data_IF_945350851737
#
_entry.id   IF_945350851737
#
_cell.length_a   1.000
_cell.length_b   1.000
_cell.length_c   1.000
_cell.angle_alpha   90.00
_cell.angle_beta   90.00
_cell.angle_gamma   90.00
#
_symmetry.space_group_name_H-M   'P 1'
#
loop_
_entity.id
_entity.type
_entity.pdbx_description
1 polymer ?
#
# COMPACT_ATOMS: atom_id res chain seq x y z
N UNK A 1 8.47 -3.51 6.36
CA UNK A 1 9.04 -4.37 5.74
C UNK A 1 8.38 -5.16 5.00
N UNK A 2 8.90 -5.56 3.83
CA UNK A 2 8.70 -6.82 3.08
C UNK A 2 7.67 -8.10 3.75
N UNK A 3 5.68 -8.08 2.93
CA UNK A 3 5.33 -9.32 3.46
C UNK A 3 5.23 -10.02 2.16
N UNK A 4 5.53 -9.82 1.17
CA UNK A 4 5.90 -11.76 -0.07
C UNK A 4 6.78 -11.86 0.50
N UNK A 5 5.89 -13.49 0.59
CA UNK A 5 7.31 -15.27 0.89
C UNK A 5 6.77 -15.67 -0.49
N UNK A 6 7.65 -16.54 -0.87
CA UNK A 6 8.12 -16.96 -2.09
C UNK A 6 8.01 -19.10 -1.24
N UNK A 7 7.72 -19.92 -2.35
CA UNK A 7 7.75 -21.09 -1.70
C UNK A 7 8.08 -22.22 -3.04
N UNK A 8 9.22 -22.79 -2.97
CA UNK A 8 9.72 -23.80 -4.10
C UNK A 8 9.32 -24.80 -4.66
N UNK A 9 8.23 -25.70 -3.71
CA UNK A 9 6.98 -26.32 -4.62
C UNK A 9 6.32 -25.95 -5.52
N UNK A 10 5.77 -25.10 -5.59
CA UNK A 10 5.19 -23.78 -6.65
C UNK A 10 5.92 -23.09 -7.82
N UNK A 11 6.96 -23.23 -7.56
CA UNK A 11 8.05 -21.94 -8.56
C UNK A 11 8.43 -23.04 -9.29
N UNK A 12 8.08 -22.85 -10.80
CA UNK A 12 8.36 -23.01 -12.27
C UNK A 12 9.75 -22.32 -13.07
N UNK A 13 10.20 -21.36 -11.64
CA UNK A 13 11.63 -20.83 -12.11
C UNK A 13 11.20 -20.08 -13.48
N UNK A 14 10.30 -19.24 -13.75
CA UNK A 14 10.10 -18.75 -15.38
C UNK A 14 10.20 -17.22 -15.01
N UNK A 15 10.79 -16.62 -14.16
CA UNK A 15 11.62 -15.42 -13.92
C UNK A 15 10.43 -14.27 -13.92
N UNK A 16 9.25 -14.70 -14.46
CA UNK A 16 8.20 -13.35 -14.47
C UNK A 16 8.35 -12.41 -13.13
N UNK A 17 8.34 -12.93 -12.15
CA UNK A 17 7.95 -12.21 -11.08
C UNK A 17 9.37 -10.90 -10.98
N UNK A 18 10.55 -11.58 -11.48
CA UNK A 18 11.91 -10.48 -11.68
C UNK A 18 11.88 -9.27 -12.62
N UNK A 19 10.86 -9.70 -13.77
CA UNK A 19 10.79 -8.60 -14.43
C UNK A 19 9.53 -7.62 -14.74
N UNK A 20 8.37 -8.39 -13.54
CA UNK A 20 7.32 -7.41 -13.29
C UNK A 20 7.42 -6.18 -11.73
N UNK A 21 8.87 -6.52 -10.99
CA UNK A 21 8.89 -5.97 -10.24
C UNK A 21 8.92 -4.46 -10.07
N UNK A 22 8.58 -3.48 -10.03
CA UNK A 22 8.72 -1.87 -10.50
C UNK A 22 10.36 -1.40 -9.67
N UNK A 23 10.65 -2.25 -8.63
CA UNK A 23 12.14 -1.37 -7.92
C UNK A 23 12.70 -2.75 -8.23
N UNK A 24 12.92 -3.83 -8.54
CA UNK A 24 13.41 -4.73 -9.22
C UNK A 24 14.12 -5.37 -7.72
N UNK A 25 12.66 -5.75 -6.95
CA UNK A 25 13.31 -5.97 -5.64
C UNK A 25 13.68 -7.59 -5.53
N UNK A 26 13.23 -8.51 -6.30
CA UNK A 26 13.30 -9.40 -6.70
C UNK A 26 14.25 -10.25 -7.80
N UNK A 27 15.27 -10.76 -7.19
CA UNK A 27 16.66 -11.55 -7.79
C UNK A 27 16.06 -13.33 -7.69
N UNK A 28 17.05 -14.00 -8.52
CA UNK A 28 17.11 -15.33 -8.68
C UNK A 28 18.43 -15.81 -8.35
N UNK A 29 18.51 -16.38 -7.10
CA UNK A 29 19.98 -16.95 -6.92
C UNK A 29 19.80 -18.36 -6.46
N UNK A 30 21.01 -18.86 -7.41
CA UNK A 30 20.83 -21.12 -6.75
C UNK A 30 19.42 -21.86 -7.03
N UNK A 31 18.88 -21.20 -8.29
CA UNK A 31 17.81 -21.04 -8.74
C UNK A 31 16.59 -20.67 -7.84
N UNK A 32 16.39 -20.34 -6.69
CA UNK A 32 15.77 -19.69 -5.80
C UNK A 32 15.07 -18.09 -6.23
N UNK A 33 14.24 -17.99 -5.89
CA UNK A 33 13.62 -16.62 -5.58
C UNK A 33 14.28 -16.09 -4.61
N UNK A 34 14.82 -14.35 -4.50
CA UNK A 34 15.62 -14.06 -3.53
C UNK A 34 14.25 -12.46 -3.29
N UNK A 35 14.10 -12.20 -2.20
CA UNK A 35 13.47 -11.00 -1.82
C UNK A 35 14.18 -10.16 -1.01
N UNK A 36 14.13 -9.03 -2.00
CA UNK A 36 15.09 -7.95 -0.69
C UNK A 36 14.14 -7.10 -0.09
N UNK A 37 13.82 -7.01 1.39
CA UNK A 37 12.99 -6.60 1.76
C UNK A 37 13.21 -5.08 2.26
N UNK A 38 13.98 -4.97 2.14
CA UNK A 38 14.12 -3.30 2.01
C UNK A 38 13.68 -2.67 1.03
N UNK A 39 13.85 -3.06 0.00
CA UNK A 39 13.42 -2.68 -1.67
C UNK A 39 12.18 -2.90 -1.75
N UNK A 40 11.45 -4.08 -1.53
CA UNK A 40 9.61 -4.33 -1.81
C UNK A 40 8.99 -3.23 -1.22
N UNK A 41 8.31 -2.72 -2.02
CA UNK A 41 7.37 -1.88 -2.12
C UNK A 41 5.71 -2.44 -2.20
N UNK A 42 5.62 -3.83 -1.44
CA UNK A 42 4.26 -4.75 -0.95
C UNK A 42 3.28 -4.45 -2.20
N UNK A 43 3.72 -4.07 -3.59
CA UNK A 43 2.84 -3.31 -4.50
C UNK A 43 2.16 -4.83 -5.12
N UNK A 44 2.12 -5.99 -4.80
CA UNK A 44 1.08 -7.56 -5.26
C UNK A 44 1.85 -7.47 -6.76
N UNK A 45 2.56 -6.55 -7.65
CA UNK A 45 2.55 -7.13 -9.08
C UNK A 45 3.13 -9.20 -9.29
N UNK A 46 4.26 -8.91 -8.75
CA UNK A 46 4.78 -10.40 -8.44
C UNK A 46 3.67 -11.54 -7.98
N UNK A 47 3.06 -11.52 -7.06
CA UNK A 47 1.92 -12.38 -7.11
C UNK A 47 1.18 -12.26 -8.01
N UNK A 48 0.60 -11.10 -8.28
CA UNK A 48 -0.36 -11.12 -9.76
C UNK A 48 0.23 -12.29 -11.11
N UNK A 49 1.12 -11.29 -11.30
CA UNK A 49 1.92 -12.50 -12.26
C UNK A 49 2.42 -14.01 -12.30
N UNK A 50 2.05 -14.41 -10.93
CA UNK A 50 2.49 -16.17 -10.63
C UNK A 50 2.12 -16.69 -10.86
N UNK A 51 1.54 -17.40 -12.03
CA UNK A 51 0.24 -18.12 -12.39
C UNK A 51 0.70 -19.77 -11.79
N UNK A 52 1.47 -19.64 -11.07
CA UNK A 52 1.93 -21.17 -10.12
C UNK A 52 1.76 -20.94 -8.95
N UNK A 53 1.24 -19.52 -8.04
CA UNK A 53 1.17 -19.28 -6.80
C UNK A 53 2.80 -19.65 -6.44
N UNK A 54 3.76 -19.58 -6.53
CA UNK A 54 4.89 -20.03 -5.71
C UNK A 54 5.31 -18.07 -4.99
N UNK A 55 4.38 -17.30 -5.07
CA UNK A 55 4.63 -15.86 -4.30
C UNK A 55 3.52 -15.47 -3.88
N UNK A 56 3.28 -15.33 -2.68
CA UNK A 56 1.62 -14.89 -1.72
C UNK A 56 2.58 -13.90 -1.04
N UNK A 57 1.55 -12.96 -0.41
CA UNK A 57 1.19 -12.42 1.00
C UNK A 57 0.52 -12.72 2.18
N UNK A 58 0.16 -13.06 3.24
CA UNK A 58 -0.60 -13.77 4.28
C UNK A 58 -0.78 -13.00 5.52
N UNK A 59 -1.79 -12.23 5.64
CA UNK A 59 -1.85 -12.13 6.89
C UNK A 59 -2.30 -12.72 8.15
N UNK A 60 -3.28 -12.68 8.87
CA UNK A 60 -3.41 -13.20 10.88
C UNK A 60 -4.78 -14.10 10.07
N UNK A 61 -5.30 -14.69 10.86
CA UNK A 61 -6.37 -15.60 10.52
C UNK A 61 -7.40 -15.49 12.02
N UNK A 62 -8.28 -15.93 11.11
CA UNK A 62 -9.80 -15.52 12.51
C UNK A 62 -9.48 -17.04 13.59
N UNK A 63 -8.18 -17.66 13.53
CA UNK A 63 -8.21 -18.32 14.73
C UNK A 63 -7.91 -17.26 15.77
N UNK A 64 -7.05 -16.38 15.25
CA UNK A 64 -6.44 -15.55 16.58
C UNK A 64 -7.46 -14.48 17.31
N UNK A 65 -8.74 -14.90 16.43
CA UNK A 65 -10.10 -14.27 17.60
C UNK A 65 -9.92 -14.67 19.24
N UNK A 66 -9.65 -15.91 19.08
CA UNK A 66 -9.75 -17.15 20.26
C UNK A 66 -8.56 -16.47 21.26
N UNK A 67 -7.46 -15.64 21.48
CA UNK A 67 -6.65 -14.91 22.41
C UNK A 67 -7.66 -13.79 22.91
N UNK A 68 -8.42 -13.28 22.22
CA UNK A 68 -8.94 -11.97 23.02
C UNK A 68 -10.15 -11.86 23.42
N UNK A 69 -10.68 -11.02 24.60
CA UNK A 69 -12.31 -10.93 25.33
C UNK A 69 -12.94 -10.13 24.63
N UNK A 70 -12.29 -9.48 23.81
CA UNK A 70 -12.88 -8.25 23.31
C UNK A 70 -12.11 -8.12 21.98
N UNK A 71 -13.12 -8.51 20.69
CA UNK A 71 -12.40 -8.41 19.59
C UNK A 71 -13.25 -7.47 18.31
N UNK A 72 -12.32 -6.75 17.81
CA UNK A 72 -12.61 -5.58 16.97
C UNK A 72 -12.43 -5.04 15.61
N UNK A 73 -13.30 -5.67 14.89
CA UNK A 73 -13.04 -5.35 13.44
C UNK A 73 -12.79 -3.84 12.93
N UNK A 74 -11.71 -3.62 12.45
CA UNK A 74 -11.81 -1.93 11.51
C UNK A 74 -11.72 -1.83 10.26
N UNK A 75 -12.72 -1.81 9.48
CA UNK A 75 -13.25 -2.12 8.13
C UNK A 75 -12.79 -0.90 7.24
N UNK A 76 -12.07 -1.16 6.17
CA UNK A 76 -11.45 -0.05 5.45
C UNK A 76 -12.66 0.47 4.46
N UNK A 77 -12.88 2.06 4.10
CA UNK A 77 -13.57 2.54 3.58
C UNK A 77 -13.78 2.30 1.98
N UNK A 78 -12.64 1.74 1.51
CA UNK A 78 -12.95 0.51 -0.04
C UNK A 78 -13.64 -0.32 0.20
N UNK A 79 -13.70 -1.45 0.91
CA UNK A 79 -14.56 -2.48 1.44
C UNK A 79 -16.11 -2.16 1.49
N UNK A 80 -16.75 -1.18 1.65
CA UNK A 80 -18.28 -0.16 1.65
C UNK A 80 -18.70 -0.14 0.02
N UNK A 81 -17.46 0.16 -0.97
CA UNK A 81 -17.82 0.01 -2.25
C UNK A 81 -17.95 -1.34 -2.90
N UNK A 82 -17.69 -2.27 -2.24
CA UNK A 82 -17.92 -3.66 -2.93
C UNK A 82 -19.74 -4.09 -2.53
N UNK A 83 -20.29 -3.39 -1.88
CA UNK A 83 -21.80 -3.39 -1.21
C UNK A 83 -22.77 -2.01 -2.45
N UNK A 84 -23.51 -2.02 -3.06
CA UNK A 84 -24.71 -1.26 -4.21
C UNK A 84 -25.16 -0.22 -3.18
N UNK A 85 -25.80 -1.20 -2.39
CA UNK A 85 -26.64 0.47 -1.40
C UNK A 85 -26.08 0.35 0.04
N UNK A 86 -26.75 1.30 0.42
CA UNK A 86 -25.83 1.55 2.18
C UNK A 86 -27.25 0.16 3.00
N UNK A 87 -28.32 -0.15 2.71
CA UNK A 87 -28.95 -1.75 3.67
C UNK A 87 -27.81 -2.83 2.90
N UNK A 88 -26.95 -2.74 2.07
CA UNK A 88 -25.53 -4.31 1.85
C UNK A 88 -24.48 -3.67 2.84
N UNK A 89 -24.76 -2.46 2.57
CA UNK A 89 -22.86 -1.94 3.80
C UNK A 89 -23.35 -2.35 5.26
N UNK A 90 -24.85 -2.44 5.40
CA UNK A 90 -25.07 -2.83 6.91
C UNK A 90 -24.91 -3.67 6.62
N UNK A 91 -25.26 -4.81 5.71
CA UNK A 91 -25.45 -6.30 5.95
C UNK A 91 -23.98 -7.01 6.01
N UNK A 92 -23.12 -6.46 5.32
CA UNK A 92 -21.12 -6.63 5.28
C UNK A 92 -20.84 -6.35 6.41
N UNK A 93 -21.59 -5.19 7.43
CA UNK A 93 -21.39 -5.17 8.72
C UNK A 93 -21.72 -6.09 10.04
N UNK A 94 -23.01 -6.06 9.61
CA UNK A 94 -23.83 -7.39 10.07
C UNK A 94 -22.67 -9.02 10.43
N UNK A 95 -22.71 -9.02 8.95
CA UNK A 95 -22.01 -10.16 8.70
C UNK A 95 -20.55 -10.63 9.13
N UNK A 96 -19.51 -9.01 9.03
CA UNK A 96 -18.29 -9.24 9.46
C UNK A 96 -18.12 -9.67 10.98
N UNK A 97 -19.23 -8.96 11.49
CA UNK A 97 -19.60 -9.34 13.30
C UNK A 97 -19.85 -10.38 13.51
N UNK A 98 -20.74 -11.14 12.79
CA UNK A 98 -21.09 -12.90 12.81
C UNK A 98 -19.74 -13.55 12.89
N UNK A 99 -18.52 -13.57 12.28
CA UNK A 99 -17.30 -14.21 12.22
C UNK A 99 -16.95 -13.89 13.73
N UNK A 100 -17.15 -13.50 14.65
CA UNK A 100 -16.75 -14.19 15.88
C UNK A 100 -16.16 -12.49 16.40
N UNK A 101 -16.56 -11.22 15.50
CA UNK A 101 -16.02 -9.85 16.22
C UNK A 101 -17.07 -9.20 17.12
N UNK A 102 -16.65 -8.80 18.81
CA UNK A 102 -17.54 -7.90 19.43
C UNK A 102 -18.17 -6.78 18.70
N UNK A 103 -17.24 -5.86 18.12
CA UNK A 103 -17.45 -4.40 17.45
C UNK A 103 -16.52 -4.92 16.30
N UNK A 104 -17.57 -4.00 15.06
CA UNK A 104 -16.61 -3.68 13.62
C UNK A 104 -16.89 -2.23 13.59
N UNK A 105 -15.81 -1.62 13.22
CA UNK A 105 -15.63 -0.27 13.42
C UNK A 105 -15.40 0.29 11.98
N UNK A 106 -16.35 1.35 11.10
CA UNK A 106 -16.07 1.99 9.91
C UNK A 106 -15.15 2.76 9.78
N UNK A 107 -13.75 3.02 9.08
CA UNK A 107 -12.91 3.83 8.79
C UNK A 107 -13.10 5.06 8.22
N UNK A 108 -14.46 4.86 7.51
CA UNK A 108 -14.68 5.77 6.51
C UNK A 108 -14.97 7.55 7.11
N UNK A 109 -15.53 7.56 8.48
CA UNK A 109 -15.11 8.76 9.25
C UNK A 109 -13.88 8.97 9.58
N UNK A 110 -12.72 8.71 10.06
CA UNK A 110 -11.30 8.93 9.95
C UNK A 110 -10.69 8.97 8.45
N UNK A 111 -11.21 8.17 8.14
CA UNK A 111 -10.80 8.94 6.19
C UNK A 111 -10.80 10.38 5.70
N UNK A 112 -12.71 10.06 6.01
CA UNK A 112 -13.08 11.91 6.05
C UNK A 112 -12.32 12.54 6.90
N UNK A 113 -11.77 12.68 8.16
CA UNK A 113 -11.34 13.48 9.13
C UNK A 113 -9.44 13.81 8.27
N UNK A 114 -8.77 12.53 7.34
CA UNK A 114 -7.71 13.29 6.94
C UNK A 114 -8.15 13.57 5.27
N UNK A 115 -9.32 13.19 4.92
CA UNK A 115 -9.66 14.41 4.01
C UNK A 115 -9.81 15.71 3.44
N UNK A 116 -10.23 16.55 4.79
CA UNK A 116 -10.12 17.40 5.27
C UNK A 116 -9.28 18.00 5.72
N UNK A 117 -8.20 17.45 6.51
CA UNK A 117 -6.95 17.77 6.85
C UNK A 117 -5.97 18.30 5.31
N UNK A 118 -6.41 17.34 4.18
CA UNK A 118 -5.74 17.84 2.96
C UNK A 118 -6.38 18.74 2.24
N UNK A 119 -7.66 19.28 2.42
CA UNK A 119 -8.44 20.02 1.85
C UNK A 119 -7.66 21.60 2.32
N UNK A 120 -7.43 21.30 3.37
CA UNK A 120 -6.54 22.43 3.90
C UNK A 120 -5.43 23.25 3.62
N UNK A 121 -4.59 21.91 3.70
CA UNK A 121 -2.63 21.81 2.97
C UNK A 121 -2.94 22.33 1.45
N UNK A 122 -4.19 21.32 0.53
CA UNK A 122 -4.56 21.74 -1.03
C UNK A 122 -4.78 23.60 -0.90
N UNK A 123 -5.67 24.02 0.07
CA UNK A 123 -5.70 25.27 -0.13
C UNK A 123 -4.71 26.31 0.28
N UNK A 124 -3.99 26.18 1.29
CA UNK A 124 -2.83 26.84 1.43
C UNK A 124 -1.44 26.54 0.94
N UNK A 125 -1.71 25.40 -0.27
CA UNK A 125 -0.69 25.45 -1.02
C UNK A 125 0.62 26.17 -1.50
N UNK A 126 1.24 26.18 -0.69
CA UNK A 126 2.80 27.28 -0.73
C UNK A 126 4.00 26.82 -1.45
N UNK A 127 3.87 24.90 -1.49
CA UNK A 127 5.09 24.66 -2.74
C UNK A 127 4.59 24.39 -3.58
N UNK A 128 5.73 23.70 -4.93
CA UNK A 128 4.89 23.39 -6.00
C UNK A 128 4.12 22.62 -5.91
N UNK A 129 4.48 21.32 -5.23
CA UNK A 129 3.98 20.24 -4.89
C UNK A 129 3.56 19.83 -3.60
N UNK A 130 2.37 18.84 -3.72
CA UNK A 130 2.05 18.43 -2.49
C UNK A 130 1.41 16.92 -2.88
N UNK A 131 1.95 15.64 -2.01
CA UNK A 131 1.88 14.36 -3.14
C UNK A 131 1.34 13.66 -1.42
N UNK A 132 0.04 13.38 -1.59
CA UNK A 132 -0.48 12.37 -0.70
C UNK A 132 0.14 11.27 -0.28
N UNK A 133 0.06 10.69 0.74
CA UNK A 133 0.97 9.80 1.86
C UNK A 133 -0.69 8.75 2.00
N UNK A 134 -1.63 8.67 1.61
CA UNK A 134 -2.60 7.73 1.77
C UNK A 134 -2.25 6.02 1.63
N UNK A 135 -1.53 5.89 0.06
CA UNK A 135 -1.10 4.82 -0.43
C UNK A 135 0.09 4.14 0.12
N UNK A 136 -0.06 3.58 0.86
CA UNK A 136 1.73 2.84 1.58
C UNK A 136 2.53 2.10 0.66
N UNK A 137 2.07 1.96 -1.37
CA UNK A 137 2.88 1.32 -2.23
C UNK A 137 3.75 2.72 -2.69
N UNK A 138 2.50 3.90 -2.62
CA UNK A 138 3.35 4.70 -3.27
C UNK A 138 4.27 5.45 -2.57
N UNK A 139 3.77 5.37 -1.17
CA UNK A 139 5.03 6.03 -0.15
C UNK A 139 6.70 5.27 0.04
N UNK A 140 6.70 3.68 -0.32
CA UNK A 140 7.35 3.00 -0.19
C UNK A 140 8.08 3.55 -1.95
N UNK A 141 7.45 3.54 -2.53
CA UNK A 141 8.05 3.47 -3.76
C UNK A 141 8.75 5.38 -3.99
N UNK A 142 8.36 6.38 -3.45
CA UNK A 142 9.39 7.33 -3.45
C UNK A 142 10.25 7.07 -2.35
N UNK A 143 10.43 6.18 -1.04
CA UNK A 143 11.28 6.18 -0.44
C UNK A 143 12.30 5.52 -1.27
N UNK A 144 12.14 4.52 -1.65
CA UNK A 144 12.96 3.74 -2.54
C UNK A 144 13.44 4.01 -3.97
N UNK A 145 12.57 4.95 -4.35
CA UNK A 145 12.81 5.56 -6.25
C UNK A 145 12.93 6.58 -6.37
N UNK A 146 12.11 7.69 -5.52
CA UNK A 146 11.77 8.92 -5.39
C UNK A 146 12.23 9.54 -4.44
N UNK A 147 13.27 10.04 -3.76
CA UNK A 147 13.94 10.12 -2.44
C UNK A 147 13.69 12.06 -2.60
N UNK A 148 13.92 12.42 -3.82
CA UNK A 148 13.78 13.96 -3.66
C UNK A 148 12.52 14.18 -3.79
N UNK A 149 11.65 13.53 -3.99
CA UNK A 149 10.25 14.12 -3.38
C UNK A 149 9.57 13.86 -2.13
N UNK A 150 10.77 13.52 -1.41
CA UNK A 150 10.05 13.23 0.06
C UNK A 150 9.41 14.34 0.89
N UNK A 151 10.33 15.18 0.46
CA UNK A 151 9.69 16.63 1.03
C UNK A 151 8.86 17.26 0.86
N UNK A 152 8.29 16.78 -0.40
CA UNK A 152 6.87 16.90 -0.88
C UNK A 152 5.91 16.50 -0.24
N UNK A 153 5.85 15.04 0.70
CA UNK A 153 4.82 14.03 0.63
C UNK A 153 3.90 15.12 1.72
N UNK A 154 2.69 14.90 1.98
CA UNK A 154 1.72 15.31 3.14
C UNK A 154 2.21 14.10 4.45
N UNK A 155 1.97 14.43 5.70
CA UNK A 155 1.84 13.79 6.51
C UNK A 155 1.45 12.44 6.41
N UNK A 156 1.86 11.33 6.77
CA UNK A 156 1.40 9.98 6.54
C UNK A 156 0.43 9.71 8.00
N UNK A 157 -1.15 10.31 7.35
CA UNK A 157 -2.06 9.98 8.45
C UNK A 157 -2.42 8.64 8.15
N UNK A 158 -2.77 7.56 9.05
CA UNK A 158 -3.33 6.22 8.99
C UNK A 158 -4.70 6.22 10.03
N UNK A 159 -5.82 6.02 9.14
CA UNK A 159 -6.67 6.13 9.66
C UNK A 159 -7.18 5.15 10.38
N UNK A 160 -6.84 3.58 10.04
CA UNK A 160 -6.59 2.63 11.02
C UNK A 160 -6.02 2.67 11.86
N UNK A 161 -4.70 3.27 12.08
CA UNK A 161 -3.80 3.58 13.21
C UNK A 161 -4.56 4.91 14.42
N UNK A 162 -5.09 5.92 13.80
CA UNK A 162 -5.94 6.91 14.45
C UNK A 162 -7.15 6.56 15.28
N UNK A 163 -8.05 5.18 14.47
CA UNK A 163 -9.07 4.34 15.53
C UNK A 163 -8.68 3.85 16.19
N UNK A 164 -7.07 3.00 15.66
CA UNK A 164 -7.06 1.99 17.42
C UNK A 164 -6.40 2.78 18.21
N UNK A 165 -5.63 3.96 18.38
CA UNK A 165 -5.63 4.43 19.61
C UNK A 165 -6.65 5.13 20.54
N UNK A 166 -7.37 5.79 19.51
CA UNK A 166 -8.52 5.97 20.49
C UNK A 166 -9.50 4.94 20.82
N UNK A 167 -9.67 3.70 19.93
CA UNK A 167 -10.04 2.48 20.80
C UNK A 167 -8.89 1.91 21.92
N UNK A 168 -8.16 2.29 22.26
CA UNK A 168 -7.10 1.76 23.32
C UNK A 168 -7.79 2.52 23.84
N UNK A 169 -7.77 4.06 24.21
CA UNK A 169 -7.79 5.12 25.16
C UNK A 169 -9.48 5.24 25.84
N UNK A 170 -10.51 4.36 25.28
CA UNK A 170 -11.79 4.02 25.09
C UNK A 170 -11.82 2.71 26.11
N UNK A 171 -11.07 2.22 26.14
CA UNK A 171 -10.82 0.58 26.55
C UNK A 171 -9.94 0.47 27.60
N UNK A 172 -8.64 1.47 27.69
CA UNK A 172 -7.76 1.64 28.51
C UNK A 172 -7.97 0.48 30.15
N UNK A 173 -9.33 1.03 30.59
CA UNK A 173 -10.39 1.00 32.04
C UNK A 173 -10.57 -0.51 31.89
N UNK A 174 -10.96 -0.76 30.71
CA UNK A 174 -11.23 -2.38 30.67
C UNK A 174 -10.39 -3.27 31.11
N UNK A 175 -10.64 -4.45 31.93
CA UNK A 175 -9.96 -5.38 32.66
C UNK A 175 -10.40 -6.19 31.76
N UNK A 176 -9.92 -6.33 30.27
CA UNK A 176 -10.15 -7.06 28.72
C UNK A 176 -8.92 -7.33 28.56
N UNK A 177 -8.59 -8.44 27.40
CA UNK A 177 -7.49 -8.13 26.83
C UNK A 177 -8.27 -7.93 25.35
N UNK A 178 -7.90 -6.74 25.06
CA UNK A 178 -8.50 -6.19 23.63
C UNK A 178 -7.48 -6.65 22.24
N UNK A 179 -8.52 -6.96 21.21
CA UNK A 179 -7.78 -7.35 19.94
C UNK A 179 -8.52 -6.49 18.79
N UNK A 180 -7.86 -5.76 18.02
CA UNK A 180 -7.81 -5.06 17.41
C UNK A 180 -7.29 -5.63 15.85
N UNK A 181 -8.21 -6.00 15.05
CA UNK A 181 -7.77 -6.39 13.70
C UNK A 181 -8.34 -5.84 12.91
N UNK A 182 -7.59 -5.20 11.97
CA UNK A 182 -7.51 -4.58 10.49
C UNK A 182 -7.75 -5.18 9.26
N UNK A 183 -9.06 -5.12 8.79
CA UNK A 183 -8.94 -5.55 7.65
C UNK A 183 -8.49 -5.03 6.41
N UNK A 184 -7.63 -5.85 5.77
CA UNK A 184 -6.75 -4.82 4.89
C UNK A 184 -7.34 -5.34 3.33
N UNK A 185 -7.16 -4.10 2.34
CA UNK A 185 -7.77 -4.23 1.03
C UNK A 185 -6.67 -4.39 0.54
N UNK A 186 -5.14 -4.19 1.50
CA UNK A 186 -3.96 -3.70 0.45
C UNK A 186 -2.72 -4.61 0.94
N UNK A 187 -2.51 -5.67 0.35
CA UNK A 187 -0.75 -6.35 0.71
C UNK A 187 0.16 -5.37 1.24
N UNK A 188 0.41 -3.84 0.89
CA UNK A 188 0.80 -3.10 2.12
C UNK A 188 0.46 -2.65 3.01
N UNK A 189 -0.68 -3.03 3.70
CA UNK A 189 -1.05 -2.91 4.88
C UNK A 189 -1.36 -3.75 5.96
N UNK A 190 -0.72 -5.11 5.36
CA UNK A 190 -0.36 -6.04 6.18
C UNK A 190 0.60 -6.04 6.98
N UNK A 191 1.89 -5.26 6.65
CA UNK A 191 2.97 -5.02 8.10
C UNK A 191 2.16 -3.88 8.96
N UNK A 192 1.25 -3.44 8.84
CA UNK A 192 0.92 -2.32 9.93
C UNK A 192 0.60 -2.74 11.15
N UNK A 193 0.76 -3.93 11.23
CA UNK A 193 0.34 -4.60 12.86
C UNK A 193 1.32 -5.48 13.32
N UNK A 194 1.35 -5.56 14.48
CA UNK A 194 1.69 -6.59 15.38
C UNK A 194 2.34 -7.22 15.24
N UNK A 195 0.74 -8.41 14.11
CA UNK A 195 1.07 -9.71 14.45
C UNK A 195 0.36 -9.74 12.77
N UNK A 196 1.17 -10.89 12.19
CA UNK A 196 2.36 -11.76 11.61
C UNK A 196 3.51 -10.92 11.46
N UNK A 197 4.09 -9.24 11.49
CA UNK A 197 5.12 -9.11 10.88
C UNK A 197 5.78 -8.30 12.08
N UNK A 198 5.89 -7.92 13.27
CA UNK A 198 6.57 -7.91 14.37
C UNK A 198 6.38 -6.19 14.42
N UNK A 199 5.47 -5.37 13.84
CA UNK A 199 5.27 -3.87 14.14
C UNK A 199 4.61 -3.01 15.49
N UNK A 200 5.93 -3.45 16.45
CA UNK A 200 5.45 -2.71 17.69
C UNK A 200 4.62 -1.97 18.33
N UNK A 201 4.99 -0.89 17.11
CA UNK A 201 5.18 0.92 17.10
C UNK A 201 3.28 1.36 17.29
N UNK A 202 2.59 0.00 16.22
CA UNK A 202 1.63 0.07 15.86
C UNK A 202 0.24 -0.50 17.11
N UNK A 203 -0.79 0.31 17.71
CA UNK A 203 -2.03 0.30 17.96
C UNK A 203 -2.43 -0.98 17.27
N UNK A 204 -2.40 -1.50 16.43
CA UNK A 204 -3.19 -3.32 15.40
C UNK A 204 -2.72 -4.43 15.80
N UNK A 205 -3.10 -5.05 16.43
CA UNK A 205 -2.54 -6.17 17.03
C UNK A 205 -2.01 -7.33 15.34
N UNK A 206 -3.41 -7.43 14.73
CA UNK A 206 -3.25 -8.40 13.40
C UNK A 206 -3.81 -7.48 12.46
N UNK A 207 -3.65 -7.75 11.15
CA UNK A 207 -3.73 -7.65 10.08
C UNK A 207 -4.79 -8.73 8.95
N UNK A 208 -6.08 -8.58 9.03
CA UNK A 208 -6.75 -9.93 7.78
C UNK A 208 -6.50 -9.39 6.70
N UNK A 209 -6.42 -10.30 5.51
CA UNK A 209 -6.77 -9.95 4.41
C UNK A 209 -8.50 -10.26 4.01
N UNK A 210 -9.04 -9.39 3.49
CA UNK A 210 -10.44 -9.00 2.98
C UNK A 210 -10.60 -10.67 2.10
N UNK A 211 -9.94 -10.87 1.63
CA UNK A 211 -10.14 -12.05 -0.19
C UNK A 211 -10.28 -13.34 0.76
N UNK A 212 -9.62 -13.71 1.71
CA UNK A 212 -9.52 -14.58 2.84
C UNK A 212 -10.64 -14.60 3.57
N UNK A 213 -11.52 -13.83 3.63
CA UNK A 213 -12.80 -13.69 4.24
C UNK A 213 -13.79 -14.25 3.32
N UNK A 214 -13.48 -13.38 2.30
CA UNK A 214 -14.63 -13.46 0.92
C UNK A 214 -15.60 -14.54 1.08
N UNK A 215 -14.89 -16.07 0.95
CA UNK A 215 -15.69 -17.33 1.12
C UNK A 215 -16.69 -17.58 2.69
N UNK A 216 -16.35 -17.18 3.22
CA UNK A 216 -17.35 -16.85 4.89
C UNK A 216 -18.47 -16.09 4.77
N UNK A 217 -17.84 -14.69 4.39
CA UNK A 217 -18.98 -13.33 3.94
C UNK A 217 -19.95 -13.73 3.01
N UNK A 218 -19.62 -14.34 1.68
CA UNK A 218 -20.50 -14.59 0.73
C UNK A 218 -21.38 -15.51 1.73
N UNK A 219 -21.50 -16.42 2.20
CA UNK A 219 -22.27 -17.53 2.80
C UNK A 219 -23.31 -17.18 3.73
N UNK A 220 -23.02 -16.13 4.86
CA UNK A 220 -23.99 -15.48 5.53
C UNK A 220 -24.27 -14.11 5.32
N UNK A 221 -24.16 -13.51 3.87
CA UNK A 221 -24.33 -12.03 3.53
C UNK A 221 -26.19 -12.23 3.79
N UNK A 222 -26.59 -11.10 4.09
CA UNK A 222 -28.01 -11.18 4.28
C UNK A 222 -28.76 -11.64 5.31
N UNK A 223 -28.16 -12.14 6.34
CA UNK A 223 -28.55 -13.12 7.21
C UNK A 223 -28.21 -11.91 8.91
N UNK A 224 -27.63 -11.31 8.68
CA UNK A 224 -26.99 -10.19 9.71
C UNK A 224 -27.36 -8.92 9.31
N UNK A 225 -27.47 -7.57 9.78
CA UNK A 225 -27.33 -6.33 9.96
C UNK A 225 -26.38 -5.94 10.79
N UNK A 226 -26.10 -4.35 10.89
CA UNK A 226 -25.39 -3.49 11.66
C UNK A 226 -25.36 -2.00 11.63
N UNK A 227 -25.92 -1.13 12.22
CA UNK A 227 -26.27 -0.06 11.19
C UNK A 227 -24.84 0.52 11.11
N UNK A 228 -24.79 1.28 10.22
CA UNK A 228 -23.55 1.88 9.78
C UNK A 228 -24.03 3.58 9.13
N UNK A 229 -23.22 4.67 9.52
CA UNK A 229 -23.38 5.93 8.63
C UNK A 229 -21.96 6.38 8.19
N UNK A 230 -21.91 5.84 7.00
CA UNK A 230 -20.73 5.67 6.42
C UNK A 230 -20.05 7.67 6.18
N UNK A 231 -19.18 8.30 6.13
CA UNK A 231 -18.59 8.98 6.26
C UNK A 231 -18.56 9.74 3.85
N UNK A 232 -19.21 10.62 3.51
CA UNK A 232 -18.80 10.86 2.12
C UNK A 232 -17.47 11.07 1.50
N UNK A 233 -16.47 11.69 2.63
CA UNK A 233 -15.74 12.47 2.60
C UNK A 233 -14.45 11.37 2.46
N UNK A 234 -14.52 9.92 3.31
CA UNK A 234 -13.91 9.11 3.21
C UNK A 234 -13.97 8.04 2.36
N UNK A 235 -15.20 8.21 1.29
CA UNK A 235 -15.92 7.30 0.54
C UNK A 235 -14.92 7.76 -0.83
N UNK A 236 -14.90 8.95 -1.12
CA UNK A 236 -14.52 10.27 -1.66
C UNK A 236 -12.96 9.88 -1.67
N UNK A 237 -12.30 9.58 -0.61
CA UNK A 237 -10.70 9.43 -0.32
C UNK A 237 -10.47 8.28 -1.00
N UNK A 238 -11.03 6.43 -0.38
CA UNK A 238 -10.76 6.03 -1.29
C UNK A 238 -10.78 5.54 -2.59
N UNK A 239 -11.34 6.55 -3.63
CA UNK A 239 -11.83 6.45 -4.69
C UNK A 239 -11.09 7.44 -5.65
N UNK A 240 -10.04 7.56 -6.68
CA UNK A 240 -9.41 8.49 -6.87
C UNK A 240 -10.46 9.25 -8.16
N UNK A 241 -11.40 8.39 -8.76
CA UNK A 241 -12.03 8.84 -9.58
C UNK A 241 -13.35 10.72 -8.50
N UNK A 242 -13.66 10.11 -7.07
CA UNK A 242 -14.38 11.00 -6.47
C UNK A 242 -13.59 12.20 -5.71
N UNK A 243 -12.09 11.84 -5.36
CA UNK A 243 -11.18 12.69 -4.49
C UNK A 243 -11.59 13.40 -4.99
N UNK A 244 -11.55 14.97 -4.52
CA UNK A 244 -11.70 16.27 -4.57
C UNK A 244 -11.90 17.38 -3.54
N UNK A 245 -11.60 18.53 -4.05
CA UNK A 245 -11.54 19.63 -3.24
C UNK A 245 -12.46 20.65 -3.58
N UNK A 246 -13.44 20.95 -2.70
CA UNK A 246 -14.28 22.03 -3.45
C UNK A 246 -13.26 23.43 -3.84
N UNK A 247 -13.49 24.10 -4.88
CA UNK A 247 -12.66 25.48 -5.41
C UNK A 247 -11.47 25.36 -6.07
N UNK A 248 -10.76 23.84 -5.61
CA UNK A 248 -9.63 23.60 -5.94
C UNK A 248 -9.08 22.21 -7.21
N UNK A 249 -10.26 22.22 -7.37
CA UNK A 249 -10.70 20.99 -8.45
C UNK A 249 -9.25 20.78 -9.39
N UNK A 250 -8.77 22.28 -9.82
CA UNK A 250 -7.76 22.19 -11.28
C UNK A 250 -6.70 21.97 -10.87
N UNK A 251 -6.38 22.29 -9.52
CA UNK A 251 -4.81 22.09 -8.66
C UNK A 251 -4.65 20.32 -8.44
N UNK A 252 -5.72 19.82 -8.16
CA UNK A 252 -5.69 18.50 -8.26
C UNK A 252 -5.53 17.29 -9.53
N UNK A 253 -4.08 16.71 -9.79
CA UNK A 253 -3.49 15.35 -10.96
C UNK A 253 -3.89 14.50 -10.22
N UNK A 254 -4.57 13.23 -10.25
CA UNK A 254 -4.81 12.27 -10.24
C UNK A 254 -4.48 11.14 -10.97
N UNK A 255 -3.50 10.47 -10.62
CA UNK A 255 -2.99 9.20 -11.23
C UNK A 255 -2.81 7.79 -10.36
N UNK A 256 -3.64 7.02 -10.93
CA UNK A 256 -4.19 5.57 -10.56
C UNK A 256 -3.35 4.79 -11.41
N UNK A 257 -2.81 3.50 -10.60
CA UNK A 257 -2.44 2.58 -11.06
C UNK A 257 -1.07 2.53 -11.28
N UNK A 258 -0.20 1.55 -10.78
CA UNK A 258 1.68 2.58 -10.60
C UNK A 258 2.39 2.78 -11.77
N UNK A 259 1.63 2.15 -13.37
CA UNK A 259 2.66 3.19 -14.20
C UNK A 259 2.51 4.69 -14.32
N UNK A 260 0.95 5.17 -14.37
CA UNK A 260 0.72 6.42 -14.14
C UNK A 260 1.50 7.12 -13.29
N UNK A 261 1.19 6.40 -11.88
CA UNK A 261 2.00 7.42 -10.95
C UNK A 261 3.88 7.02 -11.53
N UNK A 262 4.34 5.99 -11.85
CA UNK A 262 5.43 6.41 -11.64
C UNK A 262 5.73 7.48 -12.98
N UNK A 263 4.93 7.59 -14.02
CA UNK A 263 5.09 9.08 -14.78
C UNK A 263 4.84 10.20 -14.08
N UNK A 264 3.96 10.09 -13.28
CA UNK A 264 3.78 11.33 -12.47
C UNK A 264 4.58 11.89 -11.32
N UNK A 265 5.06 10.67 -11.15
CA UNK A 265 6.60 10.92 -10.37
C UNK A 265 7.81 11.41 -10.90
N UNK A 266 7.59 10.89 -12.09
CA UNK A 266 9.18 10.74 -12.89
C UNK A 266 8.97 12.33 -13.71
N UNK A 267 7.92 12.59 -14.22
CA UNK A 267 7.29 14.68 -14.60
C UNK A 267 7.37 15.58 -13.53
N UNK A 268 7.33 15.20 -12.08
CA UNK A 268 7.48 16.21 -11.15
C UNK A 268 8.84 15.82 -10.78
N UNK A 269 9.79 15.03 -10.37
CA UNK A 269 11.34 14.94 -10.26
C UNK A 269 11.68 15.88 -11.51
N UNK A 270 11.63 15.57 -12.56
CA UNK A 270 12.20 16.28 -13.75
C UNK A 270 11.84 18.10 -13.83
N UNK A 271 10.55 18.56 -13.03
CA UNK A 271 10.04 19.68 -12.87
C UNK A 271 9.33 19.71 -14.42
N UNK A 272 8.51 18.98 -14.78
CA UNK A 272 8.20 19.14 -16.13
C UNK A 272 6.30 19.24 -15.81
N UNK A 273 5.75 18.95 -14.47
CA UNK A 273 4.40 19.51 -13.83
C UNK A 273 4.92 20.99 -13.79
N UNK A 274 3.85 21.62 -14.10
CA UNK A 274 4.34 23.26 -14.35
C UNK A 274 3.18 23.69 -13.42
N UNK A 275 2.96 24.40 -12.63
CA UNK A 275 2.06 25.11 -11.39
C UNK A 275 2.54 24.60 -10.30
N UNK A 276 1.32 24.60 -9.39
CA UNK A 276 1.23 24.32 -7.97
C UNK A 276 0.05 22.87 -8.22
N UNK A 277 0.69 22.04 -8.02
CA UNK A 277 -0.41 20.58 -7.92
C UNK A 277 -0.65 19.87 -6.64
N UNK A 278 -1.42 19.22 -6.30
CA UNK A 278 -1.97 18.11 -5.34
C UNK A 278 -2.07 16.88 -6.20
N UNK A 279 -0.76 15.99 -5.97
CA UNK A 279 -0.66 14.75 -6.32
C UNK A 279 -1.24 13.44 -6.07
N UNK A 280 -2.97 13.36 -6.09
CA UNK A 280 -3.53 12.20 -4.96
C UNK A 280 -3.03 11.10 -6.17
N UNK A 281 -2.30 10.37 -5.64
CA UNK A 281 -1.02 9.15 -6.45
C UNK A 281 -2.02 7.72 -5.27
N UNK A 282 -2.54 6.91 -6.34
CA UNK A 282 -2.47 5.17 -5.96
C UNK A 282 -2.36 4.51 -6.68
N UNK A 283 -1.51 3.47 -5.83
CA UNK A 283 -1.13 1.79 -6.67
C UNK A 283 -2.12 1.18 -7.32
N UNK A 284 -2.44 0.96 -6.97
CA UNK A 284 -4.34 0.25 -7.65
C UNK A 284 -5.65 1.47 -8.30
N UNK A 285 -6.04 0.53 -9.82
CA UNK A 285 -6.67 1.06 -10.27
C UNK A 285 -7.88 1.90 -9.55
N UNK A 286 -8.44 2.69 -9.76
CA UNK A 286 -9.57 3.77 -9.34
C UNK A 286 -9.78 4.00 -7.75
N UNK A 287 -7.94 3.53 -7.49
CA UNK A 287 -8.14 3.87 -5.77
C UNK A 287 -8.18 2.78 -5.53
N UNK A 288 -8.05 3.00 -3.73
CA UNK A 288 -7.80 1.83 -2.87
C UNK A 288 -9.43 0.92 -3.04
N UNK A 289 -10.36 1.17 -3.49
CA UNK A 289 -11.43 0.62 -4.43
C UNK A 289 -11.18 -0.42 -5.06
N UNK A 290 -10.07 -0.82 -5.68
CA UNK A 290 -9.24 -1.47 -6.42
C UNK A 290 -8.13 -2.08 -6.03
N UNK A 291 -7.53 -1.88 -4.37
CA UNK A 291 -6.83 -3.26 -3.81
C UNK A 291 -6.49 -4.50 -4.20
N UNK A 292 -5.68 -4.75 -4.01
CA UNK A 292 -5.31 -6.65 -4.68
C UNK A 292 -6.40 -7.41 -3.38
N UNK A 293 -6.19 -7.10 -2.37
CA UNK A 293 -7.20 -7.83 -1.24
C UNK A 293 -8.62 -7.64 -1.57
N UNK A 294 -9.06 -7.03 -1.88
CA UNK A 294 -10.64 -6.61 -2.66
C UNK A 294 -11.08 -8.02 -3.17
N UNK A 295 -12.41 -8.45 -3.26
CA UNK A 295 -13.12 -8.55 -3.70
C UNK A 295 -13.94 -8.16 -4.69
N UNK A 296 -14.28 -8.19 -5.87
CA UNK A 296 -15.09 -7.88 -6.87
C UNK A 296 -14.36 -6.82 -8.12
N UNK A 297 -15.38 -6.10 -8.78
CA UNK A 297 -14.45 -5.61 -10.05
C UNK A 297 -14.53 -3.92 -9.22
N UNK A 298 -13.29 -3.12 -9.66
CA UNK A 298 -13.40 -1.83 -9.25
C UNK A 298 -13.60 -1.09 -9.99
N UNK A 299 -14.47 -1.05 -11.35
CA UNK A 299 -15.23 0.30 -12.60
C UNK A 299 -16.40 -0.40 -11.66
N UNK A 300 -16.86 -1.15 -11.18
CA UNK A 300 -18.21 -1.11 -10.42
C UNK A 300 -18.40 -0.60 -9.06
N UNK A 301 -17.41 -0.87 -8.38
CA UNK A 301 -16.91 -0.45 -6.90
C UNK A 301 -16.62 1.55 -6.92
N UNK A 302 -16.53 1.93 -8.07
CA UNK A 302 -16.69 2.89 -8.24
C UNK A 302 -17.83 3.46 -8.86
N UNK A 303 -18.72 3.15 -9.37
CA UNK A 303 -19.74 3.38 -9.42
C UNK A 303 -20.84 3.32 -8.13
N UNK A 304 -20.38 2.66 -7.41
CA UNK A 304 -21.21 1.69 -6.44
C UNK A 304 -21.06 3.50 -4.97
N UNK A 305 -19.49 3.71 -5.07
CA UNK A 305 -19.20 5.29 -4.26
C UNK A 305 -19.96 6.31 -4.90
N UNK A 306 -20.02 6.09 -6.21
CA UNK A 306 -21.37 7.43 -7.05
C UNK A 306 -22.61 7.00 -6.54
N UNK A 307 -23.34 6.19 -5.82
CA UNK A 307 -24.79 6.47 -5.64
C UNK A 307 -24.71 6.31 -4.16
N UNK A 308 -23.65 5.67 -3.63
CA UNK A 308 -23.56 6.10 -1.99
C UNK A 308 -23.38 7.62 -1.75
N UNK A 309 -22.83 7.89 -2.45
CA UNK A 309 -22.31 9.71 -2.00
C UNK A 309 -24.05 10.43 -2.28
N UNK A 310 -25.02 9.89 -3.01
CA UNK A 310 -25.96 10.43 -3.36
C UNK A 310 -26.92 10.50 -2.35
N UNK A 311 -26.77 9.41 -1.27
CA UNK A 311 -27.61 8.91 -0.38
C UNK A 311 -26.73 9.33 1.21
N UNK A 312 -25.47 8.69 1.68
CA UNK A 312 -24.74 8.73 2.68
C UNK A 312 -24.69 10.66 2.90
N UNK A 313 -24.99 9.87 4.02
CA UNK A 313 -24.99 11.54 5.33
C UNK A 313 -23.93 11.74 6.67
N UNK A 314 -23.29 10.46 6.99
CA UNK A 314 -22.21 10.90 8.18
C UNK A 314 -21.48 11.50 7.80
N UNK A 315 -20.78 11.67 9.27
CA UNK A 315 -20.19 12.87 9.57
C UNK A 315 -18.91 12.08 9.72
N UNK A 316 -17.46 13.08 9.82
CA UNK A 316 -16.25 12.77 10.00
C UNK A 316 -15.45 12.66 11.49
N UNK A 317 -15.00 11.71 11.85
CA UNK A 317 -14.28 12.08 12.91
C UNK A 317 -13.38 12.54 13.56
N UNK A 318 -14.04 13.20 14.78
CA UNK A 318 -13.19 14.20 15.14
C UNK A 318 -11.88 13.52 15.77
N UNK A 319 -10.88 13.84 15.03
CA UNK A 319 -9.19 13.74 15.32
C UNK A 319 -8.56 14.86 15.39
N UNK A 320 -7.47 14.95 16.73
CA UNK A 320 -6.40 15.40 16.56
C UNK A 320 -5.62 15.02 15.90
N UNK A 321 -4.73 15.87 14.39
CA UNK A 321 -3.58 15.39 14.08
C UNK A 321 -2.38 16.01 14.71
N UNK A 322 -1.42 15.21 15.45
CA UNK A 322 -0.58 15.83 16.20
C UNK A 322 0.67 15.94 14.98
N UNK A 323 1.55 17.26 15.40
CA UNK A 323 2.53 17.59 14.46
C UNK A 323 4.12 16.64 14.65
N UNK A 324 3.89 16.24 15.52
CA UNK A 324 4.81 14.83 15.74
C UNK A 324 4.63 13.15 15.05
N UNK A 325 3.77 13.33 14.61
CA UNK A 325 3.01 12.31 13.85
C UNK A 325 4.10 11.39 12.74
N UNK A 326 5.28 10.52 12.97
CA UNK A 326 6.08 10.09 12.46
C UNK A 326 6.82 11.01 11.18
N UNK A 327 7.85 11.81 11.65
CA UNK A 327 9.03 12.07 10.43
C UNK A 327 8.77 10.76 9.91
N UNK A 328 9.22 11.11 8.37
CA UNK A 328 9.69 10.06 7.42
C UNK A 328 11.36 9.84 7.80
N UNK A 329 11.65 9.82 9.29
CA UNK A 329 13.09 10.04 9.66
C UNK A 329 13.11 8.62 10.30
N UNK A 330 12.60 8.17 10.76
CA UNK A 330 12.77 6.52 11.09
C UNK A 330 12.77 5.41 10.44
N UNK A 331 12.86 5.70 8.46
CA UNK A 331 13.12 4.48 8.20
C UNK A 331 14.50 5.54 6.94
N UNK A 332 15.58 5.07 7.43
CA UNK A 332 17.40 5.16 6.58
C UNK A 332 17.91 6.13 6.89
N UNK A 333 19.00 5.72 7.72
CA UNK A 333 20.57 6.78 7.73
C UNK A 333 20.13 7.11 6.25
N UNK A 334 19.60 8.58 6.18
CA UNK A 334 19.68 9.33 4.86
C UNK A 334 21.02 9.42 4.27
N UNK A 335 21.04 8.87 3.65
CA UNK A 335 22.88 8.66 2.46
C UNK A 335 22.56 10.64 2.12
N UNK A 336 23.25 11.28 2.47
CA UNK A 336 24.13 12.62 1.83
C UNK A 336 23.92 12.49 0.41
N UNK A 337 23.50 13.45 -0.36
CA UNK A 337 23.92 13.86 -1.72
C UNK A 337 24.77 13.53 -2.02
N UNK A 338 25.66 13.67 -1.91
CA UNK A 338 27.38 13.70 -1.82
C UNK A 338 27.68 11.99 -1.87
N UNK A 339 26.71 11.08 -0.72
CA UNK A 339 27.12 9.67 -0.62
C UNK A 339 26.09 9.40 -1.72
N UNK A 340 25.08 10.00 -2.47
CA UNK A 340 24.29 8.90 -3.30
C UNK A 340 24.84 8.86 -5.09
N UNK A 341 25.72 10.50 -4.94
CA UNK A 341 26.51 10.65 -6.27
C UNK A 341 27.65 9.75 -6.58
N UNK A 342 28.75 9.64 -5.42
CA UNK A 342 29.54 8.42 -5.14
C UNK A 342 29.03 7.10 -5.59
N UNK A 343 27.96 6.83 -4.80
CA UNK A 343 27.00 5.48 -5.35
C UNK A 343 26.65 5.05 -6.90
N UNK A 344 26.16 6.22 -6.77
CA UNK A 344 25.41 6.18 -8.25
C UNK A 344 27.03 6.37 -9.56
N UNK A 345 27.74 7.21 -9.32
CA UNK A 345 29.44 7.12 -10.53
C UNK A 345 29.65 5.38 -9.46
N UNK A 346 29.58 4.28 -9.18
CA UNK A 346 30.15 3.22 -8.97
C UNK A 346 29.51 2.41 -9.74
N UNK A 347 27.97 2.64 -9.67
CA UNK A 347 27.52 1.69 -10.29
C UNK A 347 27.31 2.11 -11.57
N UNK A 348 27.13 3.05 -12.22
CA UNK A 348 27.62 3.49 -13.50
C UNK A 348 29.04 2.74 -14.04
N UNK A 349 29.99 2.82 -13.70
CA UNK A 349 31.24 2.51 -13.92
C UNK A 349 31.13 1.12 -13.91
N UNK A 350 30.46 0.08 -13.35
CA UNK A 350 30.47 -1.55 -13.12
C UNK A 350 29.03 -1.37 -14.84
N UNK A 351 28.12 -0.69 -14.76
CA UNK A 351 27.16 -0.91 -16.42
C UNK A 351 28.14 -0.72 -17.02
N UNK A 352 28.77 0.41 -17.23
CA UNK A 352 29.26 0.35 -18.73
C UNK A 352 30.25 -0.87 -19.18
N UNK A 353 30.26 -2.23 -18.13
CA UNK A 353 30.75 -3.16 -18.39
C UNK A 353 29.91 -4.37 -19.03
N UNK A 354 28.64 -3.86 -19.15
CA UNK A 354 27.73 -4.67 -18.88
C UNK A 354 27.08 -4.47 -20.55
N UNK A 355 26.30 -5.93 -21.28
CA UNK A 355 26.06 -5.80 -22.45
C UNK A 355 24.85 -4.62 -22.55
N UNK A 356 24.07 -4.22 -21.58
CA UNK A 356 22.77 -3.49 -21.20
C UNK A 356 21.30 -4.05 -22.13
N UNK A 357 21.51 -5.32 -21.86
CA UNK A 357 20.51 -6.22 -22.85
C UNK A 357 19.05 -6.78 -22.09
N UNK A 358 19.50 -6.11 -20.64
CA UNK A 358 18.84 -6.61 -19.44
C UNK A 358 17.57 -8.35 -19.62
N UNK A 359 18.39 -8.80 -20.27
CA UNK A 359 17.84 -10.32 -20.63
C UNK A 359 17.36 -11.21 -19.07
N UNK A 360 18.29 -10.55 -18.20
CA UNK A 360 17.87 -11.76 -17.02
C UNK A 360 18.43 -13.09 -17.10
N UNK A 361 19.13 -13.15 -18.06
CA UNK A 361 19.80 -14.51 -17.51
C UNK A 361 21.12 -14.64 -16.29
N UNK A 362 21.74 -14.02 -16.16
CA UNK A 362 22.44 -13.93 -14.61
C UNK A 362 21.08 -13.57 -13.38
N UNK A 363 19.95 -13.87 -13.86
CA UNK A 363 18.86 -13.75 -12.43
C UNK A 363 19.08 -12.44 -11.59
N UNK A 364 19.34 -11.17 -12.42
CA UNK A 364 18.95 -9.91 -12.10
C UNK A 364 17.83 -9.20 -13.02
N UNK A 365 17.28 -8.65 -12.65
CA UNK A 365 16.23 -7.52 -13.97
C UNK A 365 16.61 -6.65 -14.69
N UNK A 366 17.33 -6.39 -14.51
CA UNK A 366 18.49 -5.63 -15.42
C UNK A 366 19.55 -5.48 -15.24
N UNK A 367 20.58 -5.01 -16.05
CA UNK A 367 21.89 -4.95 -16.19
C UNK A 367 22.51 -3.87 -14.90
N UNK A 368 21.68 -3.02 -14.76
CA UNK A 368 21.83 -1.77 -13.82
C UNK A 368 21.74 -2.63 -12.12
N UNK A 369 20.74 -3.46 -12.34
CA UNK A 369 20.79 -3.94 -10.72
C UNK A 369 21.75 -4.89 -10.85
N UNK A 370 22.40 -5.29 -11.43
CA UNK A 370 23.56 -6.32 -11.29
C UNK A 370 24.80 -5.61 -11.45
N UNK A 371 25.18 -4.00 -11.69
CA UNK A 371 25.88 -3.15 -11.59
C UNK A 371 25.72 -2.69 -10.44
N UNK A 372 24.39 -3.04 -9.48
CA UNK A 372 24.39 -2.27 -8.60
C UNK A 372 25.00 -3.00 -7.28
N UNK A 373 24.64 -4.46 -7.53
CA UNK A 373 25.12 -5.81 -6.89
C UNK A 373 26.55 -5.91 -6.42
N UNK A 374 27.30 -5.90 -8.41
CA UNK A 374 29.35 -5.40 -8.20
C UNK A 374 29.35 -4.54 -7.49
N UNK A 375 28.65 -3.42 -8.05
CA UNK A 375 29.48 -2.25 -6.97
C UNK A 375 29.08 -2.17 -5.37
N UNK A 376 28.48 -3.10 -4.47
CA UNK A 376 28.40 -3.72 -3.36
C UNK A 376 28.62 -4.68 -3.00
N UNK A 377 29.81 -5.34 -3.90
CA UNK A 377 30.61 -6.02 -3.81
C UNK A 377 29.62 -8.06 -3.27
N UNK A 378 28.73 -8.02 -3.82
CA UNK A 378 27.74 -9.15 -3.69
C UNK A 378 27.23 -10.03 -4.86
N UNK A 379 28.28 -9.44 -6.24
CA UNK A 379 28.11 -10.30 -7.31
C UNK A 379 29.25 -9.57 -8.59
N UNK A 380 29.64 -10.75 -9.48
CA UNK A 380 30.74 -10.02 -10.08
C UNK A 380 30.13 -10.14 -11.80
N UNK A 381 31.35 -9.45 -12.64
CA UNK A 381 30.88 -9.31 -13.69
C UNK A 381 30.85 -11.17 -14.23
N UNK A 382 31.66 -12.06 -13.57
CA UNK A 382 31.67 -13.14 -14.04
C UNK A 382 30.18 -14.14 -13.86
N UNK A 383 29.17 -13.05 -13.48
CA UNK A 383 27.78 -13.67 -13.17
C UNK A 383 26.69 -13.60 -14.62
N UNK A 384 27.39 -12.44 -15.49
CA UNK A 384 26.82 -12.27 -16.75
C UNK A 384 27.26 -12.97 -17.73
N UNK A 385 25.84 -13.70 -18.29
CA UNK A 385 26.27 -15.39 -19.03
C UNK A 385 26.42 -14.92 -20.40
N UNK A 386 25.58 -13.54 -20.54
CA UNK A 386 25.64 -13.00 -22.32
C UNK A 386 27.58 -12.46 -22.31
N UNK A 387 27.93 -11.83 -21.41
CA UNK A 387 29.53 -11.32 -21.23
C UNK A 387 30.33 -12.09 -21.88
N UNK A 388 29.83 -13.65 -20.84
CA UNK A 388 31.11 -14.46 -21.04
C UNK A 388 30.95 -15.42 -21.73
N UNK A 389 29.76 -15.32 -22.78
CA UNK A 389 29.98 -16.26 -23.94
C UNK A 389 30.65 -14.93 -25.11
N UNK A 390 30.14 -13.51 -25.29
CA UNK A 390 31.06 -12.73 -25.83
C UNK A 390 32.37 -12.66 -25.57
N UNK A 391 32.92 -12.92 -24.76
CA UNK A 391 34.47 -12.52 -24.31
C UNK A 391 35.31 -14.00 -24.69
N UNK A 392 34.25 -15.41 -24.67
CA UNK A 392 34.89 -16.64 -25.06
C UNK A 392 34.58 -16.54 -26.62
N UNK A 393 34.16 -16.44 -27.34
CA UNK A 393 34.17 -16.24 -28.74
C UNK A 393 35.32 -14.94 -29.44
#
# INVERSE_FOLDING_TARGET
MSVVTYTLAKCQKCMKCLRVCPVEAITMKDERVRINKSRCINCGKCIDSCVHQGLQAKGSTLAELEYYDLKIALVPSALLAAASTVSQIEELFGTIKSLGFDEVVDLSPYDGAIANELYGMIADQKEPYLISSFCPVVNRLIEVKYPMLLEYMVPPYRSAELASRRIREETAKLNQKVGIFLLCECIAKLPTSKYPYGDTSSEIDHALSIVDLFPRISKEMGNHRDHVDPSPDGLKLASSAHFTAKGYESHILKADGLEKVQLALDLAEFGQLKGRHYLHLANCINGCVGGNLLWGNPFEATQHVSEHLKTVRGTNAQVVFEASEESLDEVNERKSIQERILEYARVNAQLEQLPGYDCGACGFASCRMMAEEIAAGRATLENCRIRNHEVKS
#
